data_IF_668944321910
#
_entry.id   IF_668944321910
#
_cell.length_a   1.000
_cell.length_b   1.000
_cell.length_c   1.000
_cell.angle_alpha   90.00
_cell.angle_beta   90.00
_cell.angle_gamma   90.00
#
_symmetry.space_group_name_H-M   'P 1'
#
loop_
_entity.id
_entity.type
_entity.pdbx_description
1 polymer ?
#
# COMPACT_ATOMS: atom_id res chain seq x y z
N UNK A 1 6.29 -5.22 20.70
CA UNK A 1 4.94 -5.95 20.56
C UNK A 1 5.31 -7.50 19.63
N UNK A 2 5.28 -8.55 20.59
CA UNK A 2 5.40 -9.84 19.85
C UNK A 2 4.26 -9.81 18.74
N UNK A 3 3.98 -9.59 17.69
CA UNK A 3 2.77 -10.14 16.93
C UNK A 3 3.28 -11.59 16.62
N UNK A 4 2.14 -12.29 17.99
CA UNK A 4 2.37 -13.91 17.52
C UNK A 4 1.18 -14.40 16.42
N UNK A 5 2.27 -14.62 15.21
CA UNK A 5 1.61 -15.65 14.09
C UNK A 5 1.43 -16.58 14.94
N UNK A 6 0.48 -17.33 14.18
CA UNK A 6 -0.13 -18.40 14.46
C UNK A 6 0.93 -19.39 14.31
N UNK A 7 1.84 -19.37 13.50
CA UNK A 7 2.48 -20.36 12.43
C UNK A 7 4.14 -18.99 12.63
N UNK A 8 5.11 -19.54 13.47
CA UNK A 8 6.68 -19.03 13.44
C UNK A 8 6.98 -19.08 11.97
N UNK A 9 6.85 -20.12 11.22
CA UNK A 9 7.56 -19.86 9.64
C UNK A 9 7.09 -18.85 8.77
N UNK A 10 5.44 -18.57 8.65
CA UNK A 10 5.06 -17.65 8.34
C UNK A 10 4.83 -16.19 8.54
N UNK A 11 5.21 -15.44 7.92
CA UNK A 11 5.16 -13.82 7.47
C UNK A 11 3.89 -13.57 7.10
N UNK A 12 3.15 -12.11 6.98
CA UNK A 12 2.41 -11.29 6.37
C UNK A 12 2.67 -11.68 4.57
N UNK A 13 4.20 -11.71 4.55
CA UNK A 13 3.98 -12.03 3.30
C UNK A 13 3.64 -13.69 3.02
N UNK A 14 4.12 -14.09 3.13
CA UNK A 14 4.16 -15.46 2.85
C UNK A 14 2.61 -16.06 3.26
N UNK A 15 1.65 -15.46 4.10
CA UNK A 15 -0.11 -15.12 3.76
C UNK A 15 -0.33 -14.62 2.51
N UNK A 16 0.59 -13.57 2.30
CA UNK A 16 -0.29 -12.87 0.97
C UNK A 16 0.64 -13.65 -0.08
N UNK A 17 1.62 -14.50 -0.18
CA UNK A 17 1.49 -15.46 -1.67
C UNK A 17 0.76 -16.44 -1.39
N UNK A 18 0.13 -17.23 -0.39
CA UNK A 18 -0.62 -17.90 -0.64
C UNK A 18 -2.28 -17.62 -0.77
N UNK A 19 -2.11 -16.60 -0.47
CA UNK A 19 -3.41 -16.11 -1.11
C UNK A 19 -3.20 -15.53 -2.69
N UNK A 20 -2.29 -15.14 -3.09
CA UNK A 20 -2.27 -14.79 -4.12
C UNK A 20 -2.14 -15.99 -5.93
N UNK A 21 -1.39 -17.07 -5.10
CA UNK A 21 -1.75 -18.00 -5.82
C UNK A 21 -3.21 -19.12 -5.96
N UNK A 22 -4.03 -18.54 -4.79
CA UNK A 22 -5.49 -18.98 -4.89
C UNK A 22 -5.45 -20.47 -5.57
N UNK A 23 -6.35 -20.57 -6.04
CA UNK A 23 -6.93 -21.87 -6.33
C UNK A 23 -6.68 -22.57 -7.71
N UNK A 24 -6.49 -21.57 -8.51
CA UNK A 24 -5.91 -21.78 -10.23
C UNK A 24 -4.45 -21.85 -10.32
N UNK A 25 -3.75 -21.68 -8.93
CA UNK A 25 -2.34 -21.55 -8.82
C UNK A 25 -1.34 -19.85 -9.97
N UNK A 26 -0.58 -19.74 -9.66
CA UNK A 26 0.33 -18.79 -10.32
C UNK A 26 1.93 -19.37 -10.28
N UNK A 27 2.54 -18.81 -11.24
CA UNK A 27 4.47 -18.52 -11.16
C UNK A 27 4.14 -17.07 -10.24
N UNK A 28 5.93 -17.57 -10.42
CA UNK A 28 6.24 -16.37 -9.41
C UNK A 28 6.20 -14.89 -9.97
N UNK A 29 6.62 -15.06 -12.08
CA UNK A 29 6.27 -13.66 -12.46
C UNK A 29 4.89 -13.05 -12.58
N UNK A 30 3.76 -14.25 -12.66
CA UNK A 30 2.33 -13.57 -12.11
C UNK A 30 2.14 -13.07 -10.43
N UNK A 31 2.74 -13.45 -9.72
CA UNK A 31 2.93 -13.13 -8.21
C UNK A 31 3.43 -11.73 -8.14
N UNK A 32 4.59 -10.92 -9.11
CA UNK A 32 5.08 -10.35 -8.77
C UNK A 32 3.94 -9.22 -10.04
N UNK A 33 3.44 -9.76 -10.82
CA UNK A 33 2.36 -8.86 -11.82
C UNK A 33 1.37 -8.27 -10.48
N UNK A 34 0.72 -9.35 -10.20
CA UNK A 34 -0.66 -9.10 -9.44
C UNK A 34 -0.40 -8.28 -8.05
N UNK A 35 1.08 -8.08 -7.44
CA UNK A 35 1.49 -7.35 -6.35
C UNK A 35 1.87 -5.75 -6.77
N UNK A 36 2.05 -5.54 -8.18
CA UNK A 36 2.94 -4.52 -8.54
C UNK A 36 1.22 -3.81 -9.07
N UNK A 37 0.25 -4.19 -9.61
CA UNK A 37 -0.94 -3.49 -9.90
C UNK A 37 -1.84 -2.81 -8.25
N UNK A 38 -1.60 -3.42 -7.28
CA UNK A 38 -1.95 -2.65 -5.83
C UNK A 38 -1.13 -2.33 -5.65
N UNK A 39 -0.11 -1.48 -6.21
CA UNK A 39 0.99 -0.97 -5.08
C UNK A 39 0.71 -0.14 -3.94
N UNK A 40 -0.45 0.06 -3.67
CA UNK A 40 -0.50 0.50 -2.53
C UNK A 40 -0.42 -0.49 -1.37
N UNK A 41 -0.68 -1.65 -1.56
CA UNK A 41 -0.41 -3.07 -0.97
C UNK A 41 1.11 -3.43 -1.17
N UNK A 42 2.15 -2.93 -1.13
CA UNK A 42 4.13 -3.12 -1.05
C UNK A 42 4.13 -3.81 0.46
N UNK A 43 4.68 -4.85 0.18
CA UNK A 43 4.65 -6.00 1.45
C UNK A 43 6.28 -6.20 1.17
N UNK A 44 6.83 -6.36 0.36
CA UNK A 44 7.97 -7.05 0.05
C UNK A 44 8.79 -6.39 -1.26
N UNK A 45 9.92 -6.22 -1.15
CA UNK A 45 10.71 -6.11 -3.02
C UNK A 45 10.49 -7.34 -3.80
N UNK A 46 11.13 -6.82 -5.00
CA UNK A 46 10.61 -7.65 -5.74
C UNK A 46 11.31 -9.09 -6.04
N UNK A 47 11.98 -9.01 -5.58
CA UNK A 47 13.02 -10.05 -5.38
C UNK A 47 12.09 -11.50 -4.69
N UNK A 48 11.54 -10.53 -3.43
CA UNK A 48 11.05 -11.78 -2.95
C UNK A 48 9.94 -13.17 -2.93
N UNK A 49 9.06 -12.24 -4.76
CA UNK A 49 7.84 -13.00 -5.08
C UNK A 49 8.83 -13.91 -6.07
N UNK A 50 10.18 -14.44 -6.08
CA UNK A 50 10.86 -15.28 -6.75
C UNK A 50 11.36 -15.96 -5.90
N UNK A 51 11.34 -15.54 -4.84
CA UNK A 51 12.30 -16.48 -3.32
C UNK A 51 11.31 -16.95 -2.37
N UNK A 52 9.97 -16.02 -1.95
CA UNK A 52 9.02 -17.01 -0.96
C UNK A 52 8.25 -18.35 -1.73
N UNK A 53 7.78 -18.08 -2.99
CA UNK A 53 6.93 -19.70 -3.51
C UNK A 53 7.84 -20.58 -3.42
N UNK A 54 8.98 -20.10 -3.72
CA UNK A 54 9.91 -21.41 -3.26
C UNK A 54 10.57 -22.18 -2.48
N UNK A 55 10.49 -21.04 -1.26
CA UNK A 55 10.74 -20.89 0.12
C UNK A 55 9.15 -22.47 0.82
N UNK A 56 8.01 -21.96 0.43
CA UNK A 56 6.96 -21.97 0.49
C UNK A 56 6.03 -23.67 0.18
N UNK A 57 7.11 -23.87 -1.49
CA UNK A 57 6.93 -25.04 -1.85
C UNK A 57 7.76 -25.95 -0.96
N UNK A 58 9.08 -25.31 -0.39
CA UNK A 58 9.59 -26.94 0.12
C UNK A 58 9.59 -26.88 1.69
N UNK A 59 8.59 -25.78 2.26
CA UNK A 59 7.96 -26.31 3.30
C UNK A 59 6.40 -27.55 2.94
N UNK A 60 6.11 -27.74 1.54
CA UNK A 60 4.87 -28.20 1.89
C UNK A 60 3.87 -27.43 1.73
N UNK A 61 3.54 -26.00 1.81
CA UNK A 61 2.25 -25.18 2.09
C UNK A 61 1.87 -24.99 0.60
N UNK A 62 2.91 -24.95 -0.62
CA UNK A 62 2.86 -24.64 -1.77
C UNK A 62 3.26 -26.30 -2.51
N UNK A 63 2.61 -26.48 -3.91
CA UNK A 63 3.07 -27.87 -5.17
C UNK A 63 3.65 -26.80 -5.70
N UNK A 64 4.65 -27.07 -6.55
CA UNK A 64 5.68 -26.70 -7.58
C UNK A 64 5.34 -27.51 -8.49
N UNK A 65 4.96 -27.33 -10.29
CA UNK A 65 4.96 -27.93 -11.16
C UNK A 65 5.75 -27.18 -12.28
N UNK A 66 5.98 -27.82 -13.27
CA UNK A 66 6.75 -27.27 -14.44
C UNK A 66 5.79 -27.31 -15.44
N UNK A 67 5.40 -26.24 -16.35
CA UNK A 67 4.94 -26.10 -17.27
C UNK A 67 5.69 -25.80 -18.77
N UNK A 68 5.35 -25.67 -19.90
CA UNK A 68 5.77 -25.02 -20.84
C UNK A 68 5.17 -23.11 -20.60
N UNK A 69 6.01 -22.52 -20.98
CA UNK A 69 6.26 -20.92 -21.31
C UNK A 69 6.30 -20.76 -22.44
N UNK A 70 5.80 -19.54 -23.05
CA UNK A 70 5.81 -18.80 -24.35
C UNK A 70 7.42 -19.15 -24.77
N UNK A 71 8.53 -19.19 -24.38
CA UNK A 71 10.22 -19.03 -24.33
C UNK A 71 10.47 -20.10 -23.41
N UNK A 72 10.20 -19.99 -22.24
CA UNK A 72 10.89 -21.22 -21.44
C UNK A 72 10.18 -21.83 -20.44
N UNK A 73 10.76 -23.49 -20.14
CA UNK A 73 9.95 -23.92 -18.73
C UNK A 73 9.37 -22.50 -17.53
N UNK A 74 8.26 -23.12 -16.80
CA UNK A 74 8.07 -22.10 -15.99
C UNK A 74 7.43 -22.59 -14.81
N UNK A 75 8.10 -22.65 -13.89
CA UNK A 75 7.13 -23.41 -12.31
C UNK A 75 5.74 -22.70 -12.13
N UNK A 76 5.12 -23.07 -12.08
CA UNK A 76 3.57 -22.71 -11.37
C UNK A 76 3.34 -23.29 -9.99
N UNK A 77 2.55 -22.58 -9.19
CA UNK A 77 2.76 -22.73 -7.95
C UNK A 77 1.29 -22.99 -7.56
N UNK A 78 0.41 -24.22 -6.83
CA UNK A 78 -0.86 -24.50 -6.25
C UNK A 78 -1.07 -24.46 -4.51
N UNK A 79 -1.89 -24.02 -4.25
CA UNK A 79 -2.12 -24.32 -2.72
C UNK A 79 -2.15 -25.81 -2.75
N UNK A 80 -1.58 -26.46 -1.54
CA UNK A 80 -1.67 -27.93 -0.78
C UNK A 80 -2.73 -27.50 0.13
N UNK A 81 -3.63 -28.61 0.67
CA UNK A 81 -4.50 -28.58 2.04
C UNK A 81 -3.27 -27.84 2.98
N UNK A 82 -2.21 -28.65 3.29
CA UNK A 82 -1.67 -27.44 4.47
C UNK A 82 -1.59 -26.18 4.13
N UNK A 83 -1.26 -25.86 2.98
CA UNK A 83 -1.48 -23.93 2.58
C UNK A 83 -2.96 -23.77 2.65
N UNK A 84 -3.64 -24.34 2.39
CA UNK A 84 -4.96 -24.00 2.43
C UNK A 84 -5.36 -24.18 4.45
N UNK A 85 -5.14 -24.75 4.94
CA UNK A 85 -5.28 -24.73 6.53
C UNK A 85 -4.57 -23.60 7.53
N UNK A 86 -3.43 -23.42 6.53
CA UNK A 86 -2.24 -22.52 7.29
C UNK A 86 -3.45 -20.83 7.15
N UNK A 87 -3.55 -20.49 5.87
CA UNK A 87 -4.30 -19.60 5.30
C UNK A 87 -5.95 -19.64 6.56
N UNK A 88 -6.24 -20.53 6.64
CA UNK A 88 -7.75 -20.79 7.50
C UNK A 88 -7.66 -20.50 8.83
N UNK A 89 -6.36 -21.16 9.47
CA UNK A 89 -6.08 -20.73 10.98
C UNK A 89 -5.68 -19.14 10.68
N UNK A 90 -4.73 -18.72 10.00
CA UNK A 90 -4.47 -17.39 10.28
C UNK A 90 -5.38 -16.41 10.48
N UNK A 91 -6.55 -16.88 9.48
CA UNK A 91 -7.82 -15.80 9.18
C UNK A 91 -8.88 -15.97 10.13
N UNK A 92 -8.57 -16.89 10.83
CA UNK A 92 -9.69 -16.77 12.52
C UNK A 92 -8.30 -16.27 13.63
N UNK A 93 -7.54 -15.33 13.44
CA UNK A 93 -6.57 -14.73 14.43
C UNK A 93 -7.23 -13.19 14.82
N UNK A 94 -6.84 -12.87 15.68
CA UNK A 94 -7.51 -11.26 15.61
C UNK A 94 -6.30 -10.22 14.94
N UNK A 95 -7.67 -9.34 13.99
CA UNK A 95 -6.71 -8.34 13.12
C UNK A 95 -5.83 -7.11 14.37
N UNK A 96 -4.66 -6.70 13.96
CA UNK A 96 -4.25 -5.99 14.84
C UNK A 96 -3.66 -4.80 13.52
N UNK A 97 -4.23 -3.27 14.16
CA UNK A 97 -3.75 -2.04 13.53
C UNK A 97 -2.43 -2.04 13.28
N UNK A 98 -1.80 -2.00 12.18
CA UNK A 98 -0.53 -2.27 11.56
C UNK A 98 -0.10 -0.54 11.90
N UNK A 99 1.04 -0.52 12.30
CA UNK A 99 1.92 0.97 12.34
C UNK A 99 1.78 1.29 10.69
N UNK A 100 1.93 2.77 10.83
CA UNK A 100 2.07 3.12 9.44
C UNK A 100 3.68 3.87 9.44
N UNK A 101 3.95 3.62 7.81
CA UNK A 101 5.20 3.79 7.84
C UNK A 101 4.70 4.66 6.52
N UNK A 102 5.05 6.00 6.87
CA UNK A 102 4.58 7.06 6.03
C UNK A 102 6.10 7.87 6.23
N UNK A 103 6.37 8.44 4.54
CA UNK A 103 7.55 8.92 4.25
C UNK A 103 6.93 10.45 4.73
N UNK A 104 6.09 11.43 3.88
CA UNK A 104 4.83 12.31 4.09
C UNK A 104 4.94 12.85 5.36
N UNK A 105 4.88 11.64 6.76
CA UNK A 105 4.81 11.91 7.91
C UNK A 105 6.00 12.25 8.79
N UNK A 106 7.03 11.44 8.02
CA UNK A 106 8.67 11.53 8.39
C UNK A 106 8.92 13.01 8.39
N UNK A 107 8.75 13.63 6.71
CA UNK A 107 9.21 14.81 6.55
C UNK A 107 8.63 15.93 7.45
N UNK A 108 7.06 15.88 7.56
CA UNK A 108 6.19 16.62 8.74
C UNK A 108 7.01 16.84 10.06
N UNK A 109 7.28 15.49 10.75
CA UNK A 109 8.16 15.41 11.87
C UNK A 109 9.44 16.31 11.96
N UNK A 110 10.11 16.74 11.11
CA UNK A 110 11.10 17.29 10.60
C UNK A 110 11.45 18.73 10.27
N UNK A 111 10.13 19.09 10.27
CA UNK A 111 9.54 20.16 9.38
C UNK A 111 10.71 21.46 10.02
N UNK A 112 10.61 21.41 11.33
CA UNK A 112 11.46 22.68 12.23
C UNK A 112 12.66 22.68 11.87
N UNK A 113 13.19 21.45 11.42
CA UNK A 113 14.67 21.54 11.70
C UNK A 113 15.01 21.58 9.78
N UNK A 114 14.47 21.53 8.85
CA UNK A 114 14.49 21.68 7.58
C UNK A 114 14.05 22.94 7.13
N UNK A 115 12.77 23.96 7.48
CA UNK A 115 12.16 24.37 6.65
C UNK A 115 11.09 24.33 6.58
N UNK A 116 9.74 25.03 7.04
CA UNK A 116 8.39 25.08 6.10
C UNK A 116 8.45 25.30 4.59
N UNK A 117 9.19 25.92 4.08
CA UNK A 117 9.08 26.27 2.48
C UNK A 117 9.54 24.99 1.88
N UNK A 118 11.03 23.92 2.42
CA UNK A 118 11.19 22.86 1.65
C UNK A 118 10.40 21.91 1.83
N UNK A 119 10.27 21.99 3.33
CA UNK A 119 9.06 21.14 3.74
C UNK A 119 7.53 21.05 2.59
N UNK A 120 7.10 22.18 2.46
CA UNK A 120 5.56 22.25 1.48
C UNK A 120 6.16 21.63 0.49
N UNK A 121 7.31 22.20 -0.22
CA UNK A 121 7.80 22.18 -1.73
C UNK A 121 7.70 20.49 -1.74
N UNK A 122 8.42 19.75 -0.78
CA UNK A 122 8.17 17.92 -1.31
C UNK A 122 7.09 17.69 -1.13
N UNK A 123 6.57 17.96 0.15
CA UNK A 123 5.27 17.03 0.08
C UNK A 123 4.24 17.34 -0.83
N UNK A 124 4.36 18.30 -1.50
CA UNK A 124 3.11 18.42 -2.64
C UNK A 124 3.23 18.02 -3.58
N UNK A 125 4.44 17.55 -4.19
CA UNK A 125 4.75 16.22 -4.98
C UNK A 125 4.42 15.04 -5.13
N UNK A 126 3.54 14.42 -3.88
CA UNK A 126 2.81 13.50 -3.67
C UNK A 126 1.48 13.24 -4.40
N UNK A 127 1.13 14.61 -5.15
CA UNK A 127 0.23 14.20 -5.66
C UNK A 127 -0.01 13.88 -6.92
N UNK A 128 0.87 13.76 -7.42
CA UNK A 128 1.40 12.92 -8.52
C UNK A 128 0.90 11.55 -8.68
N UNK A 129 2.09 11.23 -7.67
CA UNK A 129 1.80 10.18 -6.85
C UNK A 129 0.63 9.24 -6.83
N UNK A 130 -0.10 10.23 -6.22
CA UNK A 130 -1.74 9.62 -5.93
C UNK A 130 -2.20 9.70 -7.26
N UNK A 131 -2.07 10.46 -8.09
CA UNK A 131 -3.08 10.59 -9.52
C UNK A 131 -2.93 9.49 -10.00
N UNK A 132 -1.36 8.73 -10.17
CA UNK A 132 -1.21 7.76 -10.70
C UNK A 132 -2.04 6.12 -10.17
N UNK A 133 -1.78 6.19 -9.05
CA UNK A 133 -2.36 5.45 -8.14
C UNK A 133 -3.93 5.21 -8.02
N UNK A 134 -4.94 6.20 -8.24
CA UNK A 134 -5.84 6.21 -8.37
C UNK A 134 -6.36 5.50 -9.65
N UNK A 135 -5.64 5.98 -10.94
CA UNK A 135 -5.63 5.17 -12.15
C UNK A 135 -5.47 3.71 -11.99
N UNK A 136 -4.55 3.16 -11.41
CA UNK A 136 -4.42 1.93 -11.60
C UNK A 136 -5.51 1.42 -10.58
N UNK A 137 -6.14 1.94 -9.50
CA UNK A 137 -6.89 1.25 -8.87
C UNK A 137 -7.93 0.79 -9.74
N UNK A 138 -8.77 2.14 -10.40
CA UNK A 138 -9.80 2.03 -11.42
C UNK A 138 -8.91 0.71 -12.37
N UNK A 139 -8.07 0.74 -12.88
CA UNK A 139 -7.93 -0.99 -13.69
C UNK A 139 -7.78 -1.82 -12.95
N UNK A 140 -7.54 -1.61 -12.37
CA UNK A 140 -7.97 -3.35 -10.91
C UNK A 140 -9.52 -3.15 -10.44
N UNK A 141 -10.20 -2.38 -10.89
CA UNK A 141 -11.39 -2.76 -10.15
C UNK A 141 -11.83 -3.17 -11.47
N UNK A 142 -11.71 -2.93 -12.70
CA UNK A 142 -12.49 -3.14 -13.65
C UNK A 142 -11.76 -4.59 -13.72
N UNK A 143 -10.46 -4.93 -13.63
CA UNK A 143 -9.91 -6.33 -14.10
C UNK A 143 -11.04 -7.52 -12.55
N UNK A 144 -10.79 -7.07 -11.30
CA UNK A 144 -11.89 -7.50 -10.55
C UNK A 144 -13.26 -8.33 -11.17
N UNK A 145 -13.80 -7.25 -11.87
CA UNK A 145 -15.06 -7.59 -12.41
C UNK A 145 -15.27 -9.21 -13.17
N UNK A 146 -13.87 -9.38 -13.71
CA UNK A 146 -13.43 -10.77 -14.33
C UNK A 146 -13.60 -12.00 -13.83
N UNK A 147 -13.70 -11.41 -12.28
CA UNK A 147 -13.17 -12.99 -10.84
C UNK A 147 -14.47 -13.23 -10.39
N UNK A 148 -15.21 -13.45 -11.02
CA UNK A 148 -16.98 -13.79 -9.92
C UNK A 148 -16.69 -13.71 -8.57
N UNK A 149 -15.67 -15.04 -8.10
CA UNK A 149 -15.50 -15.48 -7.07
C UNK A 149 -14.91 -14.14 -5.72
N UNK A 150 -14.33 -13.61 -6.58
CA UNK A 150 -13.32 -12.77 -5.79
C UNK A 150 -14.02 -11.49 -6.06
N UNK A 151 -14.56 -10.69 -7.09
CA UNK A 151 -14.96 -9.31 -6.84
C UNK A 151 -15.38 -8.82 -6.05
N UNK A 152 -16.40 -9.54 -5.37
CA UNK A 152 -17.15 -9.06 -4.01
C UNK A 152 -15.66 -8.34 -2.80
N UNK A 153 -14.60 -9.16 -2.54
CA UNK A 153 -13.82 -9.24 -1.43
C UNK A 153 -12.55 -7.96 -2.07
N UNK A 154 -12.24 -8.03 -3.19
CA UNK A 154 -11.67 -7.39 -4.25
C UNK A 154 -12.23 -5.61 -4.31
N UNK A 155 -13.19 -6.00 -4.32
CA UNK A 155 -14.08 -4.16 -4.15
C UNK A 155 -14.07 -3.63 -2.76
N UNK A 156 -14.34 -4.62 -2.01
CA UNK A 156 -14.39 -3.63 -0.21
C UNK A 156 -12.32 -3.63 -0.26
N UNK A 157 -11.71 -3.96 -0.62
CA UNK A 157 -10.15 -3.69 -0.38
C UNK A 157 -10.15 -2.48 -1.46
N UNK A 158 -10.22 -2.04 -2.78
CA UNK A 158 -10.34 -1.37 -3.20
C UNK A 158 -11.04 -0.02 -3.19
N UNK A 159 -12.45 -0.15 -2.05
CA UNK A 159 -13.05 0.97 -1.87
C UNK A 159 -12.01 1.71 -0.11
N UNK A 160 -11.49 0.53 0.31
CA UNK A 160 -10.68 1.00 1.75
C UNK A 160 -9.48 1.75 0.38
N UNK A 161 -8.93 1.32 -0.32
CA UNK A 161 -7.93 2.46 -0.80
C UNK A 161 -8.00 3.74 -1.48
N UNK A 162 -9.45 3.48 -1.90
CA UNK A 162 -9.79 4.77 -2.76
C UNK A 162 -9.90 5.83 -1.35
N UNK A 163 -10.35 5.38 -0.10
CA UNK A 163 -10.32 6.15 1.11
C UNK A 163 -9.16 6.65 1.43
N UNK A 164 -7.90 5.71 1.47
CA UNK A 164 -6.77 6.21 1.88
C UNK A 164 -6.27 7.14 0.78
N UNK A 165 -6.39 7.29 -0.36
CA UNK A 165 -5.86 7.97 -1.15
C UNK A 165 -6.47 9.16 -1.37
N UNK A 166 -7.83 9.44 -1.06
CA UNK A 166 -8.60 10.43 -0.72
C UNK A 166 -8.22 11.46 0.63
N UNK A 167 -8.04 10.69 1.95
CA UNK A 167 -7.64 11.05 2.75
C UNK A 167 -5.77 11.80 2.66
N UNK A 168 -4.90 11.16 2.00
CA UNK A 168 -3.92 11.88 1.66
C UNK A 168 -4.24 12.98 0.66
N UNK A 169 -5.36 13.11 -0.47
CA UNK A 169 -5.26 14.05 -0.78
C UNK A 169 -5.68 15.66 0.33
N UNK A 170 -6.65 15.48 1.28
CA UNK A 170 -7.64 16.03 2.02
C UNK A 170 -6.17 16.57 2.85
N UNK A 171 -5.49 15.88 3.51
CA UNK A 171 -4.11 15.96 3.86
C UNK A 171 -3.77 16.87 3.58
N UNK A 172 -2.99 17.03 2.41
CA UNK A 172 -1.63 17.08 1.82
C UNK A 172 -2.60 19.09 1.00
N UNK A 173 -3.27 19.16 1.22
CA UNK A 173 -4.67 20.53 0.89
C UNK A 173 -4.38 20.92 2.27
N UNK A 174 -4.86 20.23 2.88
CA UNK A 174 -4.39 20.59 4.91
C UNK A 174 -3.18 21.09 5.13
N UNK A 175 -1.82 20.51 4.55
CA UNK A 175 -0.30 21.14 4.51
C UNK A 175 -0.14 22.06 3.63
N UNK A 176 -0.83 22.08 2.69
CA UNK A 176 -0.55 23.69 1.82
C UNK A 176 -0.90 24.83 2.35
N UNK A 177 -1.99 24.55 3.24
CA UNK A 177 -2.47 25.63 3.64
C UNK A 177 -1.99 25.93 4.40
N UNK A 178 -1.88 25.18 5.72
CA UNK A 178 -1.11 25.54 6.90
C UNK A 178 0.31 26.04 6.79
N UNK A 179 1.18 25.49 6.05
CA UNK A 179 2.69 25.86 5.51
C UNK A 179 2.49 26.51 4.50
N UNK A 180 1.81 27.49 4.27
CA UNK A 180 1.37 28.73 3.10
C UNK A 180 2.10 29.65 3.66
N UNK A 181 2.91 30.29 2.76
CA UNK A 181 3.95 31.48 3.21
C UNK A 181 2.67 32.63 3.92
N UNK A 182 3.12 33.52 5.06
CA UNK A 182 2.40 34.56 5.11
C UNK A 182 2.32 35.82 4.11
N UNK A 183 0.74 36.09 4.14
CA UNK A 183 0.16 36.82 2.85
C UNK A 183 0.92 38.17 3.05
N UNK A 184 1.92 38.65 2.11
CA UNK A 184 2.51 39.73 2.15
C UNK A 184 1.52 41.08 2.10
N UNK A 185 0.12 41.23 1.76
CA UNK A 185 -1.13 41.91 1.37
C UNK A 185 -1.61 42.10 3.47
N UNK A 186 -1.14 41.25 4.33
CA UNK A 186 -1.79 41.48 5.60
C UNK A 186 -1.00 42.29 6.16
N UNK A 187 -0.19 43.29 6.18
CA UNK A 187 0.45 43.94 7.10
C UNK A 187 0.56 45.44 6.44
N UNK A 188 -0.95 46.52 6.85
CA UNK A 188 -0.18 47.63 6.74
C UNK A 188 -2.01 48.08 7.15
N UNK A 189 -2.20 48.16 8.44
CA UNK A 189 -3.45 48.92 8.93
C UNK A 189 -2.24 49.72 9.95
N UNK A 190 -2.00 50.87 9.47
CA UNK A 190 -1.51 52.25 10.40
C UNK A 190 -2.49 52.09 11.61
N UNK A 191 -1.59 52.40 12.74
CA UNK A 191 -2.29 52.86 14.12
C UNK A 191 -3.25 54.54 13.58
N UNK A 192 -4.40 53.58 14.24
CA UNK A 192 -5.75 55.54 14.15
C UNK A 192 -4.21 56.24 15.33
N UNK A 193 -4.54 57.50 14.43
CA UNK A 193 -3.19 58.78 14.69
C UNK A 193 -4.71 59.69 15.78
N UNK A 194 -3.88 59.21 17.00
CA UNK A 194 -4.38 59.96 18.01
C UNK A 194 -4.44 61.20 17.28
N UNK A 195 -5.88 62.28 17.63
CA UNK A 195 -6.26 63.62 17.98
C UNK A 195 -5.47 64.21 19.13
N UNK A 196 -4.75 64.61 19.08
CA UNK A 196 -4.30 65.23 20.39
C UNK A 196 -5.18 66.49 20.32
N UNK A 197 -5.80 66.89 21.45
CA UNK A 197 -6.58 68.36 21.20
C UNK A 197 -6.77 68.37 22.86
N UNK A 198 -6.01 70.04 23.01
CA UNK A 198 -5.44 70.82 23.74
C UNK A 198 -6.74 70.84 24.68
#
# INVERSE_FOLDING_TARGET
MDHTYVNRELSLFSYEILGLVGPTGAGAHDLLRMAQQGRILDWAGESQYYVEPKRLAKLGYLAARTEPGKTRQRTVYTLTDKGLEALAAWARTAVHLTPVKSELLLRLLIADLVGEPVTRESVTTIRDDISDLFVRLEESEAFAQTRPSRTKYLLLVFGFLRRLLDLHLEFVDDLERELAPPDPSGQLTPPPSGSAST
#
